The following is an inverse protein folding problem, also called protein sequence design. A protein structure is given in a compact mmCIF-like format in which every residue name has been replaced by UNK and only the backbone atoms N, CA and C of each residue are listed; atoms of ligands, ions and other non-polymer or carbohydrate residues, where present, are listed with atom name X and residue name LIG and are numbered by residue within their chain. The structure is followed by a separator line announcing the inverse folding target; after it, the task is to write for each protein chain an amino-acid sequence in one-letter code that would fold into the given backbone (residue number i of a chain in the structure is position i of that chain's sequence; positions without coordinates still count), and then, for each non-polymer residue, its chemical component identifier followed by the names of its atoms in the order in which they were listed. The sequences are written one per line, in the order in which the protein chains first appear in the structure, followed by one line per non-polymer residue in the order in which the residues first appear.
data_IF_071190008810
#
_entry.id   IF_071190008810
#
_cell.length_a   1.000
_cell.length_b   1.000
_cell.length_c   1.000
_cell.angle_alpha   90.00
_cell.angle_beta   90.00
_cell.angle_gamma   90.00
#
_symmetry.space_group_name_H-M   'P 1'
#
loop_
_entity.id
_entity.type
_entity.pdbx_description
1 polymer ?
#
# COMPACT_ATOMS: atom_id res chain seq x y z
N UNK A 1 2.48 9.93 7.28
CA UNK A 1 2.85 8.60 7.16
C UNK A 1 3.79 8.13 5.73
N UNK A 2 2.81 8.27 4.76
CA UNK A 2 3.78 7.85 3.56
C UNK A 2 4.64 9.26 3.16
N UNK A 3 4.82 10.77 3.29
CA UNK A 3 6.31 11.51 2.90
C UNK A 3 7.14 10.70 3.93
N UNK A 4 7.30 10.37 5.02
CA UNK A 4 8.26 9.94 6.27
C UNK A 4 9.05 8.64 5.72
N UNK A 5 8.00 7.17 4.93
CA UNK A 5 8.64 6.40 4.41
C UNK A 5 9.47 6.56 3.25
N UNK A 6 8.93 7.73 2.29
CA UNK A 6 9.35 7.76 0.85
C UNK A 6 10.62 8.63 1.53
N UNK A 7 11.19 9.44 2.43
CA UNK A 7 11.98 9.76 3.01
C UNK A 7 13.34 8.92 3.14
N UNK A 8 12.58 7.51 3.92
CA UNK A 8 13.59 6.91 4.68
C UNK A 8 14.04 5.83 3.50
N UNK A 9 13.22 5.69 2.83
CA UNK A 9 13.56 4.60 1.30
C UNK A 9 14.58 5.32 0.70
N UNK A 10 14.22 6.76 0.37
CA UNK A 10 15.20 7.73 -0.81
C UNK A 10 16.81 8.00 -0.09
N UNK A 11 16.93 7.73 1.28
CA UNK A 11 17.53 8.57 2.17
C UNK A 11 18.55 6.90 2.71
N UNK A 12 17.67 5.65 2.04
CA UNK A 12 18.40 4.29 3.15
C UNK A 12 18.53 4.72 4.22
N UNK A 13 17.28 4.84 5.45
CA UNK A 13 17.27 4.67 6.69
C UNK A 13 16.66 3.09 6.80
N UNK A 14 17.26 2.92 8.38
CA UNK A 14 16.30 1.75 8.34
C UNK A 14 14.96 2.21 8.98
N UNK A 15 14.08 1.38 8.50
CA UNK A 15 12.91 1.49 9.10
C UNK A 15 11.72 0.66 9.25
N UNK A 16 11.25 0.50 10.26
CA UNK A 16 9.93 -0.57 10.78
C UNK A 16 8.70 -0.25 10.90
N UNK A 17 7.71 -0.73 9.97
CA UNK A 17 6.50 -0.39 10.08
C UNK A 17 5.51 -1.37 10.32
N UNK A 18 4.91 -1.68 11.38
CA UNK A 18 3.92 -2.33 12.55
C UNK A 18 2.69 -2.06 12.13
N UNK A 19 1.47 -3.09 11.48
CA UNK A 19 0.19 -2.50 11.16
C UNK A 19 0.12 -1.69 9.85
N UNK A 20 -0.33 -0.56 10.38
CA UNK A 20 -1.03 0.40 10.07
C UNK A 20 0.92 1.11 9.13
N UNK A 21 1.76 1.46 9.69
CA UNK A 21 2.99 1.20 9.35
C UNK A 21 3.41 0.59 8.09
N UNK A 22 3.08 -1.03 8.39
CA UNK A 22 3.56 -1.67 6.97
C UNK A 22 2.51 -1.58 6.03
N UNK A 23 1.15 -1.21 6.13
CA UNK A 23 0.50 -0.87 4.87
C UNK A 23 0.32 0.75 4.36
N UNK A 24 1.44 1.54 5.17
CA UNK A 24 1.69 2.66 4.37
C UNK A 24 2.80 2.34 3.83
N UNK A 25 3.98 1.40 3.98
CA UNK A 25 5.07 0.96 3.23
C UNK A 25 4.64 0.68 2.19
N UNK A 26 4.17 -0.46 1.68
CA UNK A 26 3.57 -0.64 0.77
C UNK A 26 2.72 0.10 -0.53
N UNK A 27 2.13 0.68 0.40
CA UNK A 27 1.41 2.05 -0.62
C UNK A 27 2.16 2.97 -1.47
N UNK A 28 3.03 3.57 -0.55
CA UNK A 28 4.19 4.10 -0.74
C UNK A 28 5.39 3.47 -1.90
N UNK A 29 5.63 2.58 -1.82
CA UNK A 29 6.21 1.93 -2.74
C UNK A 29 5.41 1.79 -4.32
N UNK A 30 4.66 1.08 -4.05
CA UNK A 30 3.27 0.95 -5.20
C UNK A 30 2.89 2.45 -5.72
N UNK A 31 2.88 3.38 -5.04
CA UNK A 31 2.75 4.65 -5.64
C UNK A 31 4.38 5.49 -6.24
N UNK A 32 4.95 5.00 -5.50
CA UNK A 32 6.24 5.67 -6.25
C UNK A 32 7.48 5.10 -7.37
N UNK A 33 7.37 3.55 -6.78
CA UNK A 33 8.48 2.83 -7.98
C UNK A 33 8.12 1.83 -8.54
N UNK A 34 6.82 1.36 -8.36
CA UNK A 34 5.83 0.61 -9.31
C UNK A 34 5.11 1.32 -10.16
N UNK A 35 4.81 2.75 -9.99
CA UNK A 35 4.11 4.08 -10.83
C UNK A 35 2.29 3.75 -10.48
N UNK A 36 2.27 2.91 -9.76
CA UNK A 36 0.49 2.53 -9.51
C UNK A 36 0.10 4.05 -8.67
N UNK A 37 -0.30 5.19 -9.23
CA UNK A 37 -0.37 6.04 -8.67
C UNK A 37 -1.94 6.10 -7.54
N UNK A 38 -2.47 5.28 -7.78
CA UNK A 38 -4.22 4.92 -7.45
C UNK A 38 -4.33 3.96 -6.45
N UNK A 39 -2.99 3.29 -6.10
CA UNK A 39 -2.67 2.40 -5.08
C UNK A 39 -3.27 2.25 -3.54
N UNK A 40 -3.83 1.90 -3.24
CA UNK A 40 -4.26 1.70 -2.06
C UNK A 40 -5.08 0.65 -1.00
N UNK A 41 -5.36 0.59 0.21
CA UNK A 41 -5.72 -0.09 1.18
C UNK A 41 -7.19 -0.02 1.06
N UNK A 42 -8.15 -1.07 0.85
CA UNK A 42 -9.70 -1.60 0.58
C UNK A 42 -10.14 -0.37 1.95
N UNK A 43 -9.27 -0.44 2.91
CA UNK A 43 -10.31 -0.32 4.36
C UNK A 43 -9.46 1.71 4.08
N UNK A 44 -9.11 2.04 3.51
CA UNK A 44 -9.22 3.61 3.30
C UNK A 44 -9.58 3.81 2.17
N UNK A 45 -9.91 3.71 0.98
CA UNK A 45 -10.52 3.39 -0.38
C UNK A 45 -10.75 2.34 -1.42
N UNK A 46 -11.94 1.99 -0.80
CA UNK A 46 -12.86 1.12 -1.52
C UNK A 46 -13.28 1.29 -2.51
N UNK A 47 -12.68 1.92 -3.07
CA UNK A 47 -12.41 2.16 -5.06
C UNK A 47 -11.78 2.57 -5.54
N UNK A 48 -10.85 2.11 -4.89
CA UNK A 48 -8.94 2.15 -5.78
C UNK A 48 -9.32 1.05 -6.52
N UNK A 49 -8.45 1.81 -7.75
CA UNK A 49 -8.60 0.44 -9.03
C UNK A 49 -6.98 -0.17 -8.89
N UNK A 50 -6.46 0.22 -8.01
CA UNK A 50 -4.96 -0.62 -7.64
C UNK A 50 -5.21 -1.00 -5.85
N UNK A 51 -5.94 -1.95 -5.28
CA UNK A 51 -6.47 -2.47 -3.64
C UNK A 51 -4.91 -3.16 -3.78
N UNK A 52 -3.62 -2.56 -2.88
CA UNK A 52 -2.53 -3.19 -2.83
C UNK A 52 -2.55 -4.41 -1.11
N UNK A 53 -3.78 -3.67 -0.25
CA UNK A 53 -4.09 -4.15 1.01
C UNK A 53 -5.56 -4.35 0.75
N UNK A 54 -5.69 -5.55 1.16
CA UNK A 54 -7.13 -5.42 1.73
C UNK A 54 -7.52 -7.54 2.56
N UNK A 55 -8.78 -7.40 2.98
CA UNK A 55 -8.94 -8.65 3.64
C UNK A 55 -9.07 -10.04 2.73
N UNK A 56 -8.40 -10.82 2.78
CA UNK A 56 -8.25 -12.19 1.95
C UNK A 56 -9.59 -12.55 0.67
N UNK A 57 -10.64 -12.62 2.08
CA UNK A 57 -12.22 -12.30 1.03
C UNK A 57 -12.44 -11.54 0.23
N UNK A 58 -11.71 -10.54 0.07
CA UNK A 58 -12.31 -9.93 -0.87
C UNK A 58 -11.44 -9.97 -2.01
N UNK A 59 -10.23 -10.38 -2.13
CA UNK A 59 -9.27 -10.88 -3.36
C UNK A 59 -10.28 -11.99 -4.35
N UNK A 60 -10.62 -13.02 -3.13
CA UNK A 60 -11.28 -14.23 -3.09
C UNK A 60 -12.44 -14.02 -4.28
N UNK A 61 -13.10 -13.15 -3.80
CA UNK A 61 -14.67 -12.76 -4.46
C UNK A 61 -14.14 -12.71 -5.92
N UNK A 62 -13.37 -11.28 -5.83
CA UNK A 62 -12.92 -11.38 -7.50
C UNK A 62 -12.39 -11.77 -8.01
N UNK A 63 -11.78 -13.16 -7.89
CA UNK A 63 -11.12 -14.30 -8.75
C UNK A 63 -12.12 -15.40 -8.74
N UNK A 64 -13.44 -15.53 -8.22
CA UNK A 64 -14.58 -16.53 -8.79
C UNK A 64 -15.25 -16.21 -9.52
N UNK A 65 -14.88 -14.55 -10.20
CA UNK A 65 -15.53 -14.78 -11.47
C UNK A 65 -14.55 -14.59 -12.74
#
# INVERSE_FOLDING_TARGET
MIQSIEFARLNRVPFLGICLGMQAAVIEYTRNVLNLKDANSTEFNQKTKAPVIALITEWLKVMAH
#
